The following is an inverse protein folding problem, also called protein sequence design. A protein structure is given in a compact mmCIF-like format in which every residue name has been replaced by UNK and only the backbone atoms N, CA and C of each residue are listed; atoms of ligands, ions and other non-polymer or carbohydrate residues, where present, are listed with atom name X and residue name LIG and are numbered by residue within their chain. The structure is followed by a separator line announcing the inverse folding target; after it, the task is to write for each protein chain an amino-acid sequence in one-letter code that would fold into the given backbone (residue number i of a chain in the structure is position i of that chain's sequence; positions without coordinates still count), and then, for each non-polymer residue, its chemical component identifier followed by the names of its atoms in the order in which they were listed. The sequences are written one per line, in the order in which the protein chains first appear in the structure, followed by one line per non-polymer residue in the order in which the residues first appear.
data_IF_153686295845
#
_entry.id   IF_153686295845
#
_cell.length_a   1.000
_cell.length_b   1.000
_cell.length_c   1.000
_cell.angle_alpha   90.00
_cell.angle_beta   90.00
_cell.angle_gamma   90.00
#
_symmetry.space_group_name_H-M   'P 1'
#
loop_
_entity.id
_entity.type
_entity.pdbx_description
1 polymer ?
#
# COMPACT_ATOMS: atom_id res chain seq x y z
N UNK A 1 -17.53 -22.56 5.50
CA UNK A 1 -16.70 -22.89 4.92
C UNK A 1 -16.71 -21.92 3.45
N UNK A 2 -17.27 -21.76 2.54
CA UNK A 2 -17.15 -21.01 1.57
C UNK A 2 -16.95 -18.96 1.76
N UNK A 3 -16.72 -18.62 3.21
CA UNK A 3 -16.76 -17.35 3.16
C UNK A 3 -14.98 -17.23 3.47
N UNK A 4 -14.54 -17.93 3.33
CA UNK A 4 -12.66 -17.86 3.25
C UNK A 4 -12.33 -17.79 2.77
N UNK A 5 -12.70 -18.36 1.24
CA UNK A 5 -12.22 -18.81 0.19
C UNK A 5 -12.18 -16.94 -0.90
N UNK A 6 -12.83 -16.07 -0.32
CA UNK A 6 -13.25 -14.98 -1.34
C UNK A 6 -11.84 -13.84 -0.63
N UNK A 7 -11.56 -13.81 0.48
CA UNK A 7 -10.34 -13.35 1.31
C UNK A 7 -8.89 -13.47 0.65
N UNK A 8 -8.95 -14.37 0.09
CA UNK A 8 -7.37 -15.19 -0.25
C UNK A 8 -7.71 -14.65 -1.38
N UNK A 9 -8.59 -14.51 -2.30
CA UNK A 9 -8.48 -14.00 -3.87
C UNK A 9 -8.22 -12.69 -4.24
N UNK A 10 -8.46 -11.85 -3.34
CA UNK A 10 -8.33 -10.51 -3.49
C UNK A 10 -6.55 -10.11 -3.11
N UNK A 11 -5.51 -10.82 -2.89
CA UNK A 11 -4.58 -10.43 -2.32
C UNK A 11 -4.15 -11.05 -3.70
N UNK A 12 -4.23 -11.85 -4.86
CA UNK A 12 -3.56 -12.10 -5.95
C UNK A 12 -3.54 -11.17 -6.99
N UNK A 13 -4.80 -10.05 -6.66
CA UNK A 13 -4.92 -8.51 -8.15
C UNK A 13 -3.54 -7.62 -7.57
N UNK A 14 -2.73 -7.77 -6.80
CA UNK A 14 -1.84 -7.00 -6.67
C UNK A 14 -0.54 -7.13 -7.68
N UNK A 15 -0.79 -7.51 -8.90
CA UNK A 15 0.10 -7.61 -10.29
C UNK A 15 0.78 -6.89 -10.29
N UNK A 16 1.91 -7.07 -9.62
CA UNK A 16 2.94 -5.84 -8.99
C UNK A 16 3.71 -5.49 -10.08
N UNK A 17 3.51 -4.98 -11.71
CA UNK A 17 4.58 -4.70 -12.42
C UNK A 17 5.01 -3.03 -11.79
N UNK A 18 5.67 -3.11 -10.73
CA UNK A 18 6.07 -2.19 -9.99
C UNK A 18 8.14 -2.02 -10.08
N UNK A 19 8.80 -3.03 -10.90
CA UNK A 19 9.98 -2.97 -11.00
C UNK A 19 10.39 -2.26 -11.68
N UNK A 20 11.06 -1.09 -11.02
CA UNK A 20 11.60 -0.09 -12.30
C UNK A 20 12.67 -0.48 -13.70
N UNK A 21 12.63 0.34 -14.79
CA UNK A 21 13.26 -0.44 -15.84
C UNK A 21 15.04 -0.72 -15.29
N UNK A 22 15.44 0.04 -14.84
CA UNK A 22 16.81 0.00 -14.65
C UNK A 22 17.11 -1.82 -13.55
N UNK A 23 16.49 -1.93 -13.12
CA UNK A 23 16.00 -3.62 -12.58
C UNK A 23 15.81 -4.66 -12.95
N UNK A 24 15.11 -4.41 -14.23
CA UNK A 24 14.90 -5.60 -15.19
C UNK A 24 16.34 -6.38 -15.91
N UNK A 25 15.75 -7.42 -15.91
CA UNK A 25 16.93 -8.45 -16.90
C UNK A 25 16.95 -7.49 -18.09
N UNK A 26 18.37 -8.26 -18.70
CA UNK A 26 18.63 -7.96 -20.45
C UNK A 26 17.77 -8.21 -21.62
N UNK A 27 16.74 -9.10 -20.87
CA UNK A 27 15.39 -10.46 -22.19
C UNK A 27 14.28 -9.28 -21.65
N UNK A 28 14.12 -9.21 -20.40
CA UNK A 28 12.72 -8.31 -19.79
C UNK A 28 12.78 -6.94 -20.36
N UNK A 29 14.29 -6.23 -20.57
CA UNK A 29 14.14 -4.82 -21.16
C UNK A 29 13.88 -4.79 -22.73
N UNK A 30 14.68 -5.96 -23.06
CA UNK A 30 14.16 -6.08 -24.52
C UNK A 30 12.68 -6.44 -25.04
N UNK A 31 11.81 -7.22 -24.30
CA UNK A 31 10.75 -7.20 -24.14
C UNK A 31 9.61 -5.98 -24.32
N UNK A 32 10.18 -5.25 -23.14
CA UNK A 32 9.33 -3.83 -22.75
C UNK A 32 9.81 -3.49 -23.70
N UNK A 33 10.76 -3.12 -24.48
CA UNK A 33 11.07 -1.91 -25.97
C UNK A 33 10.06 -2.48 -26.85
N UNK A 34 9.90 -3.98 -26.82
CA UNK A 34 9.22 -4.54 -28.06
C UNK A 34 7.72 -4.09 -28.17
N UNK A 35 7.78 -4.04 -26.70
CA UNK A 35 5.85 -3.60 -26.46
C UNK A 35 6.12 -1.74 -26.76
N UNK A 36 6.58 -1.43 -25.93
CA UNK A 36 6.99 0.33 -26.23
C UNK A 36 6.65 0.53 -27.77
N UNK A 37 7.69 -0.10 -29.35
CA UNK A 37 7.57 0.25 -30.04
C UNK A 37 6.29 -0.44 -30.94
N UNK A 38 5.43 -1.57 -30.52
CA UNK A 38 4.21 -1.77 -30.74
C UNK A 38 3.00 -0.96 -30.16
N UNK A 39 3.27 -0.21 -29.37
CA UNK A 39 2.46 0.56 -28.66
C UNK A 39 2.33 1.59 -29.76
N UNK A 40 3.58 2.09 -30.35
CA UNK A 40 3.85 3.21 -31.53
C UNK A 40 2.88 2.91 -32.54
N UNK A 41 3.34 1.70 -32.90
CA UNK A 41 2.60 1.03 -34.65
C UNK A 41 0.99 1.01 -34.21
N UNK A 42 0.63 0.83 -33.29
CA UNK A 42 -0.90 0.77 -32.68
C UNK A 42 -1.47 2.10 -32.91
N UNK A 43 -0.79 2.77 -32.35
CA UNK A 43 -1.09 4.36 -32.61
C UNK A 43 -1.04 4.73 -34.12
N UNK A 44 -0.43 3.87 -35.10
CA UNK A 44 -0.36 4.21 -36.80
C UNK A 44 1.14 4.53 -37.01
N UNK A 45 1.91 4.81 -36.14
CA UNK A 45 3.28 5.01 -36.53
C UNK A 45 4.20 3.88 -37.02
N UNK A 46 4.61 4.15 -38.13
CA UNK A 46 5.03 3.09 -38.92
C UNK A 46 6.67 3.00 -38.47
N UNK A 47 7.14 2.37 -38.90
CA UNK A 47 8.47 1.89 -38.30
C UNK A 47 10.05 2.88 -39.18
N UNK A 48 9.45 2.99 -40.37
CA UNK A 48 10.19 4.25 -40.61
C UNK A 48 9.80 5.68 -41.03
N UNK A 49 8.39 5.79 -39.88
CA UNK A 49 8.14 7.08 -39.94
C UNK A 49 8.91 7.93 -38.93
N UNK A 50 9.22 9.20 -38.85
CA UNK A 50 10.26 10.32 -38.54
C UNK A 50 9.92 10.12 -36.95
N UNK A 51 9.09 10.17 -36.56
CA UNK A 51 8.50 10.33 -35.48
C UNK A 51 8.16 9.02 -34.24
N UNK A 52 8.92 8.06 -35.27
CA UNK A 52 8.60 6.82 -33.94
C UNK A 52 9.77 6.62 -33.04
N UNK A 53 11.05 7.28 -33.31
CA UNK A 53 11.54 7.57 -32.08
C UNK A 53 10.91 8.49 -31.34
N UNK A 54 10.65 9.57 -31.16
CA UNK A 54 9.59 10.48 -30.72
C UNK A 54 8.54 10.05 -29.92
N UNK A 55 7.77 8.92 -30.59
CA UNK A 55 6.94 8.02 -29.94
C UNK A 55 7.27 7.19 -28.77
N UNK A 56 8.65 6.39 -29.09
CA UNK A 56 9.52 5.34 -28.32
C UNK A 56 9.80 6.49 -27.42
N UNK A 57 10.04 7.36 -27.21
CA UNK A 57 10.76 8.14 -26.35
C UNK A 57 9.49 8.74 -25.51
N UNK A 58 8.48 8.98 -25.68
CA UNK A 58 6.96 9.31 -25.14
C UNK A 58 6.65 8.12 -23.99
N UNK A 59 6.48 7.07 -24.98
CA UNK A 59 6.06 5.91 -24.49
C UNK A 59 6.74 5.36 -23.32
N UNK A 60 8.29 5.36 -23.48
CA UNK A 60 8.86 4.96 -22.47
C UNK A 60 8.98 5.92 -21.13
N UNK A 61 8.95 7.02 -21.69
CA UNK A 61 8.67 7.87 -20.00
C UNK A 61 7.34 7.75 -19.60
N UNK A 62 6.45 7.64 -20.26
CA UNK A 62 5.31 7.33 -19.57
C UNK A 62 5.39 6.02 -18.83
N UNK A 63 5.66 4.83 -19.54
CA UNK A 63 5.69 4.05 -18.66
C UNK A 63 7.04 3.89 -17.36
N UNK A 64 7.93 4.74 -17.70
CA UNK A 64 8.94 4.80 -16.58
C UNK A 64 8.15 5.79 -15.26
N UNK A 65 7.59 6.40 -15.83
CA UNK A 65 6.47 7.38 -14.82
C UNK A 65 5.87 7.07 -14.20
N UNK A 66 5.04 6.09 -15.09
CA UNK A 66 3.63 5.26 -14.63
C UNK A 66 4.18 3.79 -13.42
N UNK A 67 5.70 3.06 -13.20
CA UNK A 67 6.24 2.34 -12.65
C UNK A 67 6.86 3.13 -11.38
N UNK A 68 7.22 4.04 -11.78
CA UNK A 68 7.90 5.47 -10.33
C UNK A 68 6.43 5.52 -10.01
N UNK A 69 5.33 6.15 -10.23
CA UNK A 69 4.07 6.17 -9.27
C UNK A 69 3.08 5.19 -8.75
N UNK A 70 3.11 4.33 -9.63
CA UNK A 70 3.05 2.77 -8.55
C UNK A 70 3.78 2.50 -7.66
N UNK A 71 4.88 2.38 -7.20
CA UNK A 71 6.12 2.39 -6.51
C UNK A 71 6.01 2.92 -5.41
N UNK A 72 5.71 4.25 -5.82
CA UNK A 72 5.39 5.39 -4.71
C UNK A 72 3.87 5.14 -4.12
N UNK A 73 3.02 5.00 -5.07
CA UNK A 73 1.64 4.60 -4.82
C UNK A 73 1.71 3.59 -3.24
N UNK A 74 2.43 2.33 -3.66
CA UNK A 74 2.43 1.10 -2.96
C UNK A 74 3.00 1.59 -1.26
N UNK A 75 3.92 2.33 -1.48
CA UNK A 75 4.87 3.01 -0.09
C UNK A 75 3.96 3.69 0.30
N UNK A 76 2.86 5.01 -0.03
CA UNK A 76 1.91 5.11 0.49
C UNK A 76 1.06 4.50 1.10
N UNK A 77 0.18 3.55 0.40
CA UNK A 77 -0.67 2.62 0.71
C UNK A 77 -0.14 1.63 2.02
N UNK A 78 0.87 1.14 2.01
CA UNK A 78 1.59 0.17 3.39
C UNK A 78 1.63 1.22 4.46
N UNK A 79 2.48 2.32 3.98
CA UNK A 79 2.59 3.59 5.07
C UNK A 79 0.91 3.89 5.89
N UNK A 80 -0.07 4.33 5.10
CA UNK A 80 -1.30 4.43 5.81
C UNK A 80 -2.13 2.83 6.30
N UNK A 81 -1.92 1.59 5.47
CA UNK A 81 -2.19 0.78 6.46
C UNK A 81 -1.41 0.18 7.70
N UNK A 82 -0.21 0.44 7.86
CA UNK A 82 0.64 1.09 8.85
C UNK A 82 0.08 1.45 9.94
N UNK A 83 -0.43 2.60 9.63
CA UNK A 83 -0.74 3.78 10.71
C UNK A 83 -2.45 3.80 10.91
N UNK A 84 -2.89 3.52 10.13
CA UNK A 84 -4.23 2.35 10.33
C UNK A 84 -3.73 1.30 11.74
N UNK A 85 -3.35 0.56 11.41
CA UNK A 85 -3.25 -0.75 12.30
C UNK A 85 -2.69 -0.21 13.73
N UNK A 86 -2.24 0.92 13.93
CA UNK A 86 -1.57 1.51 14.69
C UNK A 86 -2.29 1.96 15.80
N UNK A 87 -3.02 2.92 14.70
CA UNK A 87 -4.31 3.89 15.28
C UNK A 87 -5.43 2.83 16.12
N UNK A 88 -5.60 1.90 15.27
CA UNK A 88 -7.12 0.64 15.47
C UNK A 88 -6.08 0.12 16.85
N UNK A 89 -5.26 -0.39 16.85
CA UNK A 89 -4.60 -0.79 17.98
C UNK A 89 -4.66 0.07 19.63
N UNK A 90 -4.14 1.24 18.98
CA UNK A 90 -3.98 2.27 20.10
C UNK A 90 -5.81 2.52 20.73
N UNK A 91 -6.54 2.40 19.84
CA UNK A 91 -8.01 2.93 20.50
C UNK A 91 -8.76 1.27 20.44
N UNK A 92 -8.20 0.09 20.58
CA UNK A 92 -8.62 -0.85 20.81
C UNK A 92 -8.00 -1.01 22.52
N UNK A 93 -6.76 -0.74 22.65
CA UNK A 93 -6.34 -1.01 23.84
C UNK A 93 -7.10 0.27 25.20
N UNK A 94 -6.86 1.51 24.09
CA UNK A 94 -8.34 2.46 25.09
C UNK A 94 -9.19 1.93 25.69
N UNK A 95 -9.86 1.09 24.78
CA UNK A 95 -11.30 0.52 24.80
C UNK A 95 -11.47 -0.44 25.69
N UNK A 96 -10.34 -1.19 26.16
CA UNK A 96 -10.03 -2.56 26.71
C UNK A 96 -9.42 -1.86 28.20
N UNK A 97 -9.13 -0.96 28.18
CA UNK A 97 -8.58 -0.26 29.57
C UNK A 97 -9.75 0.30 30.05
N UNK A 98 -10.25 1.10 29.35
CA UNK A 98 -11.99 1.34 30.04
C UNK A 98 -12.88 0.85 30.50
N UNK A 99 -12.95 -0.66 29.99
CA UNK A 99 -14.13 -1.92 30.53
C UNK A 99 -13.44 -2.37 31.36
N UNK A 100 -11.97 -2.32 32.11
CA UNK A 100 -10.84 -3.01 33.29
C UNK A 100 -12.09 -3.10 34.45
N UNK A 101 -12.14 -3.95 35.21
CA UNK A 101 -12.79 -3.70 36.49
C UNK A 101 -12.20 -3.64 37.75
N UNK A 102 -11.75 -2.46 37.89
CA UNK A 102 -11.18 -2.15 39.50
C UNK A 102 -11.35 -2.00 40.49
N UNK A 103 -11.06 -3.00 41.30
CA UNK A 103 -11.42 -3.40 42.74
C UNK A 103 -10.76 -1.94 43.53
N UNK A 104 -12.11 -1.16 43.91
CA UNK A 104 -11.88 0.30 44.64
C UNK A 104 -11.96 -0.36 46.32
N UNK A 105 -11.41 -0.13 46.94
CA UNK A 105 -11.18 -0.10 48.47
C UNK A 105 -11.35 1.54 49.26
N UNK A 106 -12.45 1.48 49.74
CA UNK A 106 -12.52 2.67 50.27
C UNK A 106 -12.62 2.52 52.00
N UNK A 107 -11.42 3.43 52.59
CA UNK A 107 -11.79 3.32 53.76
C UNK A 107 -11.80 4.52 54.34
N UNK A 108 -12.53 4.53 55.96
CA UNK A 108 -12.68 6.18 56.41
C UNK A 108 -11.62 6.61 58.02
N UNK A 109 -11.52 7.81 57.22
CA UNK A 109 -10.13 8.02 58.19
C UNK A 109 -11.12 8.42 59.20
N UNK A 110 -10.36 8.28 60.46
CA UNK A 110 -10.77 8.62 61.88
C UNK A 110 -11.23 10.44 61.84
N UNK A 111 -10.79 11.35 60.99
CA UNK A 111 -10.92 12.88 60.94
C UNK A 111 -12.10 13.00 59.77
N UNK A 112 -13.21 11.83 59.32
CA UNK A 112 -13.84 11.77 58.73
C UNK A 112 -14.22 11.81 57.24
N UNK A 113 -12.87 11.82 56.62
CA UNK A 113 -12.44 12.05 55.58
C UNK A 113 -12.87 10.46 54.96
N UNK A 114 -13.00 10.04 54.10
CA UNK A 114 -13.08 9.10 52.76
C UNK A 114 -12.32 9.06 51.80
N UNK A 115 -10.78 8.14 52.11
CA UNK A 115 -10.44 7.67 51.12
C UNK A 115 -10.20 6.54 50.09
N UNK A 116 -10.59 6.65 49.01
CA UNK A 116 -10.64 5.58 48.30
C UNK A 116 -9.63 5.35 47.18
N UNK A 117 -9.06 4.32 47.12
CA UNK A 117 -7.71 3.62 46.27
C UNK A 117 -8.58 2.69 45.50
N UNK A 118 -8.06 2.87 44.05
CA UNK A 118 -8.70 1.69 42.99
C UNK A 118 -7.39 1.13 42.43
N UNK A 119 -7.10 -0.15 42.20
CA UNK A 119 -6.21 -0.55 41.61
C UNK A 119 -6.54 -1.46 40.66
#
# INVERSE_FOLDING_TARGET
MNKIFLIITLIFITGCQTQPVNEMSYSQQKAWAQGIAKKCIDQGISYNHPEFKACIDAESRRDAASRYRNSMQQQRTAQALSTGFTNAGAAYSNAANSNRHVNCTSIRSPSGAINTRCY
#
